data_IF_164956791222
#
_entry.id   IF_164956791222
#
_cell.length_a   1.000
_cell.length_b   1.000
_cell.length_c   1.000
_cell.angle_alpha   90.00
_cell.angle_beta   90.00
_cell.angle_gamma   90.00
#
_symmetry.space_group_name_H-M   'P 1'
#
loop_
_entity.id
_entity.type
_entity.pdbx_description
1 polymer ?
#
# COMPACT_ATOMS: atom_id res chain seq x y z
N UNK A 1 -23.87 -30.05 12.39
CA UNK A 1 -22.69 -30.73 12.74
C UNK A 1 -21.81 -29.18 12.94
N UNK A 2 -20.69 -28.84 13.62
CA UNK A 2 -20.09 -28.12 13.20
C UNK A 2 -18.51 -28.19 12.77
N UNK A 3 -18.08 -28.12 11.95
CA UNK A 3 -17.16 -28.41 11.15
C UNK A 3 -16.03 -27.98 11.33
N UNK A 4 -15.25 -28.59 12.45
CA UNK A 4 -13.85 -27.93 12.67
C UNK A 4 -12.98 -27.81 11.53
N UNK A 5 -12.86 -26.79 11.04
CA UNK A 5 -11.55 -26.57 9.92
C UNK A 5 -10.04 -26.84 10.85
N UNK A 6 -9.72 -27.82 10.77
CA UNK A 6 -8.24 -28.04 10.94
C UNK A 6 -7.70 -26.59 10.43
N UNK A 7 -7.19 -25.56 11.46
CA UNK A 7 -6.33 -24.20 10.82
C UNK A 7 -5.08 -25.22 10.68
N UNK A 8 -4.59 -25.71 9.40
CA UNK A 8 -3.22 -26.41 8.90
C UNK A 8 -2.32 -24.91 9.11
N UNK A 9 -1.50 -24.78 10.19
CA UNK A 9 -0.68 -23.91 10.28
C UNK A 9 0.44 -23.77 8.98
N UNK A 10 -0.11 -22.06 8.66
CA UNK A 10 1.13 -22.21 7.56
C UNK A 10 2.19 -21.97 7.73
N UNK A 11 3.24 -22.73 6.35
CA UNK A 11 4.68 -23.11 6.45
C UNK A 11 5.16 -21.43 7.09
N UNK A 12 6.52 -21.53 7.49
CA UNK A 12 6.85 -20.52 7.85
C UNK A 12 7.23 -19.55 6.95
N UNK A 13 6.87 -17.78 6.65
CA UNK A 13 6.89 -17.03 6.05
C UNK A 13 5.16 -16.83 5.37
N UNK A 14 4.65 -17.52 5.48
CA UNK A 14 3.19 -17.84 5.01
C UNK A 14 2.18 -17.49 5.37
N UNK A 15 0.94 -16.68 5.39
CA UNK A 15 -0.28 -16.02 5.69
C UNK A 15 -0.90 -16.29 4.91
N UNK A 16 -2.69 -15.48 5.68
CA UNK A 16 -3.91 -15.28 4.94
C UNK A 16 -4.64 -16.77 4.70
N UNK A 17 -5.65 -16.96 4.18
CA UNK A 17 -6.37 -17.59 3.85
C UNK A 17 -6.37 -18.69 3.06
N UNK A 18 -5.87 -19.95 3.21
CA UNK A 18 -5.12 -20.83 2.27
C UNK A 18 -3.67 -20.55 2.50
N UNK A 19 -3.37 -20.19 2.80
CA UNK A 19 -1.11 -19.33 3.23
C UNK A 19 -1.06 -18.96 1.52
N UNK A 20 -1.67 -18.08 1.25
CA UNK A 20 -1.43 -17.62 -0.37
C UNK A 20 -0.79 -16.20 -0.83
N UNK A 21 -0.21 -15.63 1.05
CA UNK A 21 0.51 -14.69 1.24
C UNK A 21 1.86 -14.80 1.52
N UNK A 22 2.75 -14.73 1.20
CA UNK A 22 4.39 -14.37 1.44
C UNK A 22 4.72 -13.15 2.32
N UNK A 23 5.06 -13.60 3.52
CA UNK A 23 5.61 -12.29 4.30
C UNK A 23 7.34 -11.43 3.76
N UNK A 24 6.41 -10.24 4.21
CA UNK A 24 7.81 -9.87 3.98
C UNK A 24 8.29 -8.79 4.68
N UNK A 25 8.54 -9.60 6.26
CA UNK A 25 9.20 -8.76 7.21
C UNK A 25 10.09 -8.47 7.23
N UNK A 26 10.80 -7.39 7.87
CA UNK A 26 12.44 -7.09 7.77
C UNK A 26 12.75 -7.92 9.67
N UNK A 27 14.15 -8.22 9.55
CA UNK A 27 14.97 -9.33 10.28
C UNK A 27 14.25 -10.40 10.61
N UNK A 28 13.34 -11.36 10.06
CA UNK A 28 12.66 -11.88 9.95
C UNK A 28 11.52 -12.14 11.12
N UNK A 29 11.29 -11.16 11.27
CA UNK A 29 10.00 -10.88 12.54
C UNK A 29 8.90 -11.05 12.44
N UNK A 30 8.26 -11.36 13.45
CA UNK A 30 6.42 -12.48 12.87
C UNK A 30 6.00 -10.56 12.83
N UNK A 31 5.95 -10.34 11.91
CA UNK A 31 4.40 -9.40 11.76
C UNK A 31 3.68 -10.42 11.97
N UNK A 32 2.34 -9.74 12.39
CA UNK A 32 1.12 -10.59 12.81
C UNK A 32 -0.09 -10.46 11.56
N UNK A 33 0.24 -12.25 11.20
CA UNK A 33 -1.13 -11.85 9.99
C UNK A 33 -2.66 -11.25 9.60
N UNK A 34 -2.76 -11.16 10.64
CA UNK A 34 -4.11 -10.81 11.17
C UNK A 34 -4.50 -8.83 11.84
N UNK A 35 -3.14 -8.14 12.08
CA UNK A 35 -3.27 -7.05 12.61
C UNK A 35 -2.27 -5.79 12.06
N UNK A 36 -1.66 -6.49 11.30
CA UNK A 36 -0.08 -6.30 10.41
C UNK A 36 0.74 -5.70 11.20
N UNK A 37 0.55 -4.81 12.48
CA UNK A 37 1.76 -4.65 13.47
C UNK A 37 1.60 -5.39 14.67
N UNK A 38 2.31 -5.43 15.93
CA UNK A 38 1.57 -5.75 17.16
C UNK A 38 3.29 -5.11 17.93
N UNK A 39 3.99 -4.94 17.81
CA UNK A 39 5.32 -4.61 18.31
C UNK A 39 5.80 -3.49 17.01
N UNK A 40 6.33 -1.74 18.05
CA UNK A 40 6.74 -0.85 17.18
C UNK A 40 7.95 -1.38 16.32
N UNK A 41 8.63 -2.22 16.57
CA UNK A 41 9.75 -3.01 15.54
C UNK A 41 9.71 -4.01 14.57
N UNK A 42 8.61 -4.15 14.20
CA UNK A 42 8.41 -4.72 13.16
C UNK A 42 8.59 -4.33 11.80
N UNK A 43 9.00 -3.58 11.39
CA UNK A 43 9.04 -2.89 9.74
C UNK A 43 9.03 -3.56 8.77
N UNK A 44 8.39 -3.55 7.46
CA UNK A 44 8.75 -4.29 6.27
C UNK A 44 10.21 -4.15 5.76
N UNK A 45 10.37 -5.30 4.83
CA UNK A 45 11.37 -5.29 3.97
C UNK A 45 11.30 -3.84 2.75
N UNK A 46 12.36 -3.63 2.40
CA UNK A 46 12.36 -2.08 1.49
C UNK A 46 11.66 -2.76 0.38
N UNK A 47 10.64 -1.61 -0.28
CA UNK A 47 9.90 -2.05 -1.21
C UNK A 47 8.26 -3.02 -0.88
N UNK A 48 8.33 -2.87 0.68
CA UNK A 48 7.19 -3.92 0.65
C UNK A 48 6.20 -2.89 2.35
N UNK A 49 4.96 -3.03 2.27
CA UNK A 49 4.16 -1.99 3.01
C UNK A 49 2.95 -2.87 3.40
N UNK A 50 2.26 -2.03 4.51
CA UNK A 50 0.43 -2.91 5.00
C UNK A 50 0.98 -3.89 5.97
N UNK A 51 -0.74 -4.06 6.03
CA UNK A 51 -0.94 -5.38 6.76
C UNK A 51 -0.30 -7.04 6.62
N UNK A 52 1.17 -7.06 7.35
CA UNK A 52 1.48 -8.50 6.78
C UNK A 52 2.56 -8.09 5.91
N UNK A 53 2.94 -7.02 5.66
CA UNK A 53 4.15 -6.75 4.35
C UNK A 53 3.64 -7.55 3.47
N UNK A 54 2.51 -7.73 2.75
CA UNK A 54 1.65 -8.08 1.74
C UNK A 54 1.49 -7.60 -0.05
N UNK A 55 1.95 -6.08 0.89
CA UNK A 55 1.81 -5.19 -0.74
C UNK A 55 2.97 -4.30 -1.43
N UNK A 56 3.28 -4.98 -2.41
CA UNK A 56 4.67 -4.20 -3.01
C UNK A 56 4.38 -1.94 -2.99
N UNK A 57 5.22 -1.93 -2.44
CA UNK A 57 5.28 -0.71 -2.62
C UNK A 57 5.72 0.10 -3.90
N UNK A 58 4.79 0.20 -4.70
CA UNK A 58 5.92 1.50 -5.96
C UNK A 58 6.28 2.58 -5.86
N UNK A 59 6.41 2.76 -4.71
CA UNK A 59 7.58 4.13 -4.36
C UNK A 59 8.89 3.86 -4.48
N UNK A 60 9.16 2.34 -4.72
CA UNK A 60 10.41 1.51 -4.62
C UNK A 60 10.86 1.21 -5.83
N UNK A 61 9.86 1.84 -6.91
CA UNK A 61 10.36 1.71 -8.31
C UNK A 61 10.03 2.84 -9.14
N UNK A 62 10.34 4.46 -8.49
CA UNK A 62 9.79 5.35 -9.23
C UNK A 62 11.02 6.13 -10.21
N UNK A 63 10.60 6.49 -11.36
CA UNK A 63 11.55 7.14 -12.24
C UNK A 63 12.07 8.70 -11.71
N UNK A 64 10.73 9.36 -11.23
CA UNK A 64 11.10 10.70 -10.38
C UNK A 64 10.05 11.12 -9.55
N UNK A 65 10.10 12.19 -9.20
CA UNK A 65 9.25 13.16 -7.87
C UNK A 65 9.92 14.29 -7.91
N UNK A 66 8.71 14.98 -8.68
CA UNK A 66 8.86 16.35 -7.83
C UNK A 66 7.85 17.19 -7.10
N UNK A 67 7.81 18.42 -6.26
CA UNK A 67 7.42 19.11 -5.57
C UNK A 67 7.19 20.02 -6.01
N UNK A 68 6.45 21.12 -5.86
CA UNK A 68 6.39 22.30 -6.23
C UNK A 68 7.17 23.54 -5.43
N UNK A 69 7.59 23.07 -4.07
CA UNK A 69 7.99 23.73 -3.21
C UNK A 69 9.36 23.48 -2.25
N UNK A 70 8.45 21.85 -1.66
CA UNK A 70 9.35 21.04 -1.03
C UNK A 70 10.68 20.61 -1.31
N UNK A 71 11.76 20.79 -1.02
CA UNK A 71 13.15 19.92 -1.92
C UNK A 71 13.17 18.46 -1.06
N UNK A 72 12.24 18.50 0.06
CA UNK A 72 12.31 17.19 0.91
C UNK A 72 11.83 16.22 0.95
N UNK A 73 11.38 15.87 -0.44
CA UNK A 73 10.09 14.60 -0.73
C UNK A 73 10.87 13.41 -0.36
N UNK A 74 12.17 12.96 -0.12
CA UNK A 74 12.86 12.26 0.37
C UNK A 74 12.58 11.46 1.52
N UNK A 75 11.85 12.25 2.56
CA UNK A 75 11.84 11.99 3.70
C UNK A 75 10.59 10.98 3.67
N UNK A 76 10.15 11.25 2.42
CA UNK A 76 8.68 10.65 2.79
C UNK A 76 8.61 8.83 2.49
N UNK A 77 9.91 8.47 2.22
CA UNK A 77 10.72 7.34 1.54
C UNK A 77 11.67 7.36 2.17
N UNK A 78 11.79 7.37 3.21
CA UNK A 78 13.23 7.28 4.55
C UNK A 78 12.55 5.75 5.15
N UNK A 79 11.07 5.24 5.31
CA UNK A 79 10.62 4.52 6.04
C UNK A 79 10.70 4.74 7.54
N UNK A 80 10.96 5.95 7.94
CA UNK A 80 10.72 6.35 9.24
C UNK A 80 9.37 7.30 9.67
N UNK A 81 8.75 7.18 9.88
CA UNK A 81 6.84 7.42 10.23
C UNK A 81 7.56 9.01 11.08
N UNK A 82 8.47 8.54 11.20
CA UNK A 82 8.22 10.18 12.68
C UNK A 82 8.69 11.32 11.63
N UNK A 83 9.62 11.05 10.72
CA UNK A 83 9.97 12.45 10.11
C UNK A 83 9.54 12.70 8.86
N UNK A 84 8.91 13.75 8.96
CA UNK A 84 7.78 14.69 8.13
C UNK A 84 8.39 15.98 7.37
N UNK A 85 7.83 16.10 5.85
CA UNK A 85 7.94 17.15 5.29
C UNK A 85 6.69 18.18 5.18
N UNK A 86 7.01 19.28 5.72
CA UNK A 86 6.54 20.30 6.31
C UNK A 86 5.50 21.11 5.21
N UNK A 87 4.61 21.56 5.38
CA UNK A 87 3.42 22.53 4.60
C UNK A 87 3.09 21.92 3.61
N UNK A 88 2.91 20.58 3.98
CA UNK A 88 2.63 20.11 2.34
C UNK A 88 0.88 20.50 2.09
N UNK A 89 0.08 20.74 3.34
CA UNK A 89 -1.20 21.68 2.73
C UNK A 89 -0.97 23.14 1.32
N UNK A 90 0.25 23.36 1.13
CA UNK A 90 0.62 24.09 0.24
C UNK A 90 1.36 23.55 -0.93
N UNK A 91 1.66 22.59 -0.62
CA UNK A 91 2.58 22.30 -2.24
C UNK A 91 1.54 20.84 -2.46
N UNK A 92 2.48 19.94 -3.82
CA UNK A 92 2.23 18.92 -4.42
C UNK A 92 2.77 18.30 -5.22
N UNK A 93 2.95 16.64 -4.65
CA UNK A 93 3.64 15.46 -5.11
C UNK A 93 2.96 15.19 -6.47
N UNK A 94 4.13 15.17 -7.52
CA UNK A 94 3.98 14.38 -8.46
C UNK A 94 5.06 13.13 -8.35
N UNK A 95 4.43 12.21 -8.61
CA UNK A 95 5.36 10.78 -8.94
C UNK A 95 5.56 10.03 -9.71
N UNK A 96 5.99 9.85 -10.85
CA UNK A 96 6.03 9.18 -12.14
C UNK A 96 6.94 8.10 -12.25
N UNK A 97 6.21 7.12 -12.79
CA UNK A 97 6.92 5.77 -12.83
C UNK A 97 7.17 5.33 -15.12
N UNK A 98 8.70 4.89 -14.64
CA UNK A 98 8.89 4.55 -16.21
C UNK A 98 7.69 3.39 -16.82
N UNK A 99 6.89 2.69 -16.29
CA UNK A 99 5.83 1.47 -16.28
C UNK A 99 4.49 2.08 -16.44
N UNK A 100 3.52 1.74 -16.39
CA UNK A 100 1.70 2.27 -16.04
C UNK A 100 1.36 1.37 -15.14
N UNK A 101 0.79 1.72 -14.24
CA UNK A 101 0.67 1.11 -12.91
C UNK A 101 -1.18 1.45 -12.48
N UNK A 102 -1.54 0.22 -11.80
CA UNK A 102 -3.41 0.45 -11.61
C UNK A 102 -2.82 0.63 -10.07
N UNK A 103 -3.43 1.55 -9.35
CA UNK A 103 -3.76 2.30 -8.45
C UNK A 103 -4.27 1.91 -7.43
N UNK A 104 -4.53 0.77 -6.57
CA UNK A 104 -6.01 0.81 -5.77
C UNK A 104 -5.84 1.13 -4.46
N UNK A 105 -4.80 1.94 -3.64
CA UNK A 105 -4.53 2.05 -2.67
C UNK A 105 -3.34 2.77 -1.89
N UNK A 106 -3.58 3.95 -1.53
CA UNK A 106 -2.26 4.59 -0.59
C UNK A 106 -2.58 4.91 0.28
N UNK A 107 -1.42 4.20 1.50
CA UNK A 107 -1.27 4.85 2.70
C UNK A 107 -0.13 6.13 3.33
N UNK A 108 -0.88 6.85 3.88
CA UNK A 108 -0.60 7.98 4.82
C UNK A 108 0.27 7.96 6.16
N UNK A 109 1.11 8.65 6.53
CA UNK A 109 1.31 8.39 7.76
C UNK A 109 1.56 9.82 7.87
N UNK A 110 1.06 10.77 9.35
CA UNK A 110 0.55 12.14 9.11
C UNK A 110 1.18 12.52 10.73
N UNK A 111 1.61 13.68 10.85
CA UNK A 111 2.65 13.93 12.33
C UNK A 111 1.37 14.04 12.85
N UNK A 112 0.13 14.46 12.84
CA UNK A 112 -1.04 14.62 13.75
C UNK A 112 -2.29 14.42 13.14
N UNK A 113 -3.07 14.37 13.29
CA UNK A 113 -4.35 15.02 12.55
C UNK A 113 -5.99 15.11 13.73
N UNK A 114 -6.44 16.44 14.29
CA UNK A 114 -7.88 16.71 14.63
C UNK A 114 -8.46 16.33 13.84
N UNK A 115 -8.32 16.54 12.09
CA UNK A 115 -9.56 16.68 11.50
C UNK A 115 -9.32 15.66 10.23
N UNK A 116 -10.57 15.25 9.34
CA UNK A 116 -10.38 14.02 8.74
C UNK A 116 -9.64 14.69 7.64
N UNK A 117 -8.33 14.57 7.43
CA UNK A 117 -7.59 14.27 6.08
C UNK A 117 -8.52 13.98 4.58
N UNK A 118 -8.28 15.19 3.68
CA UNK A 118 -8.94 14.95 2.79
C UNK A 118 -7.57 15.26 1.53
N UNK A 119 -7.77 14.12 0.58
CA UNK A 119 -6.80 14.04 -0.74
C UNK A 119 -7.03 14.40 -1.78
N UNK A 120 -6.85 15.21 -2.76
CA UNK A 120 -7.22 15.54 -4.10
C UNK A 120 -5.52 14.59 -4.87
N UNK A 121 -6.47 13.35 -5.36
CA UNK A 121 -5.78 12.25 -5.92
C UNK A 121 -5.50 12.07 -7.42
N UNK A 122 -4.87 12.79 -8.76
CA UNK A 122 -5.27 12.60 -10.08
C UNK A 122 -3.80 11.93 -10.97
N UNK A 123 -4.57 10.89 -11.70
CA UNK A 123 -3.65 10.27 -11.98
C UNK A 123 -3.99 10.88 -14.17
N UNK A 124 -2.60 10.12 -14.53
CA UNK A 124 -1.57 10.65 -15.72
C UNK A 124 -2.28 9.15 -16.84
N UNK A 125 -2.91 9.05 -17.59
CA UNK A 125 -3.00 7.77 -18.52
C UNK A 125 -1.91 8.11 -19.40
N UNK A 126 -1.03 6.98 -20.14
CA UNK A 126 -0.20 6.27 -20.93
C UNK A 126 -0.79 7.13 -22.75
N UNK A 127 -2.38 6.72 -22.10
CA UNK A 127 -3.01 6.97 -23.76
C UNK A 127 -2.85 8.97 -24.22
N UNK A 128 -2.83 9.52 -23.30
CA UNK A 128 -3.22 10.56 -23.46
C UNK A 128 -2.36 12.42 -22.91
N UNK A 129 -0.92 11.61 -22.17
CA UNK A 129 0.25 12.28 -22.15
C UNK A 129 0.15 13.47 -21.34
N UNK A 130 -1.29 14.17 -21.62
CA UNK A 130 -1.08 15.84 -20.65
C UNK A 130 -2.61 15.84 -20.05
N UNK A 131 -3.74 15.44 -20.08
CA UNK A 131 -4.53 15.53 -19.00
C UNK A 131 -4.43 14.74 -17.82
N UNK A 132 -4.13 15.09 -16.50
CA UNK A 132 -4.14 14.67 -15.18
C UNK A 132 -6.05 14.61 -15.40
N UNK A 133 -6.36 13.08 -14.60
CA UNK A 133 -8.07 13.18 -13.67
C UNK A 133 -8.11 12.85 -12.42
N UNK A 134 -8.69 13.59 -11.75
CA UNK A 134 -9.07 13.26 -10.65
C UNK A 134 -9.06 11.56 -10.45
N UNK A 135 -8.92 10.92 -9.83
CA UNK A 135 -8.97 9.24 -9.59
C UNK A 135 -10.26 9.66 -8.30
N UNK A 136 -11.19 8.62 -8.45
CA UNK A 136 -12.20 8.31 -7.05
C UNK A 136 -11.34 8.03 -6.14
N UNK A 137 -11.60 8.52 -5.15
CA UNK A 137 -10.62 7.75 -3.87
C UNK A 137 -11.53 7.91 -2.89
N UNK A 138 -11.47 7.13 -1.86
CA UNK A 138 -12.22 7.34 -0.46
C UNK A 138 -10.81 7.30 0.53
N UNK A 139 -10.99 8.26 1.61
CA UNK A 139 -10.21 8.17 2.71
C UNK A 139 -11.14 7.16 3.62
N UNK A 140 -10.02 6.48 4.41
CA UNK A 140 -10.67 5.78 5.07
C UNK A 140 -9.30 5.90 6.81
N UNK A 141 -9.89 6.40 7.90
CA UNK A 141 -8.95 7.00 9.31
C UNK A 141 -8.32 5.34 9.56
N UNK A 142 -7.48 4.99 9.52
CA UNK A 142 -6.90 3.54 10.64
C UNK A 142 -7.09 4.63 11.56
N UNK A 143 -5.95 4.90 12.19
CA UNK A 143 -5.46 5.49 13.46
C UNK A 143 -5.74 7.13 13.39
N UNK A 144 -5.21 7.70 14.76
CA UNK A 144 -5.17 9.45 14.38
C UNK A 144 -3.82 10.00 13.81
N UNK A 145 -2.90 9.21 13.44
CA UNK A 145 -1.87 10.02 12.30
C UNK A 145 -1.73 8.76 10.78
N UNK A 146 -2.83 7.94 10.92
CA UNK A 146 -2.70 7.05 9.34
C UNK A 146 -4.64 6.95 8.86
N UNK A 147 -3.77 7.15 7.61
CA UNK A 147 -4.71 7.29 6.65
C UNK A 147 -4.85 6.75 5.62
N UNK A 148 -5.97 5.36 4.82
CA UNK A 148 -5.56 4.41 3.56
C UNK A 148 -6.43 5.95 3.05
N UNK A 149 -5.93 5.64 1.86
CA UNK A 149 -6.92 6.36 0.53
C UNK A 149 -6.83 5.17 -0.65
N UNK A 150 -8.25 4.20 -0.38
CA UNK A 150 -8.55 3.57 -1.40
C UNK A 150 -9.06 4.02 -2.92
N UNK A 151 -8.77 3.60 -3.92
CA UNK A 151 -9.10 4.12 -5.36
C UNK A 151 -9.68 3.21 -5.99
N UNK A 152 -11.04 3.40 -7.04
CA UNK A 152 -11.42 2.48 -7.75
C UNK A 152 -10.87 1.68 -8.74
N UNK A 153 -10.73 0.55 -8.67
CA UNK A 153 -9.87 -0.47 -10.17
C UNK A 153 -10.42 -0.10 -11.32
N UNK A 154 -11.60 0.48 -11.33
CA UNK A 154 -12.13 0.84 -12.93
C UNK A 154 -11.27 1.92 -13.55
N UNK A 155 -10.10 2.23 -12.69
CA UNK A 155 -9.50 3.64 -13.49
C UNK A 155 -8.33 2.86 -14.86
N UNK A 156 -7.82 3.04 -16.11
CA UNK A 156 -6.28 3.24 -16.62
C UNK A 156 -5.56 3.02 -15.91
N UNK A 157 -4.52 1.96 -15.95
CA UNK A 157 -3.37 2.36 -15.38
C UNK A 157 -2.42 3.53 -15.80
N UNK A 158 -1.45 4.34 -15.02
CA UNK A 158 -1.69 5.51 -15.09
C UNK A 158 0.13 5.13 -15.13
N UNK A 159 0.55 6.81 -15.28
CA UNK A 159 2.07 6.81 -15.38
C UNK A 159 2.58 7.63 -14.64
N UNK A 160 1.87 8.77 -14.02
CA UNK A 160 1.95 10.11 -13.11
C UNK A 160 1.15 9.94 -12.29
N UNK A 161 1.21 9.87 -10.73
CA UNK A 161 -0.42 10.01 -9.72
C UNK A 161 0.61 11.49 -8.80
N UNK A 162 -0.45 12.47 -9.00
CA UNK A 162 -0.34 13.70 -8.65
C UNK A 162 -1.12 13.76 -7.07
N UNK A 163 -0.64 14.55 -6.10
CA UNK A 163 -0.67 13.95 -4.70
C UNK A 163 -1.33 15.28 -4.15
N UNK A 164 -1.96 15.70 -3.85
CA UNK A 164 -2.50 17.35 -2.95
C UNK A 164 -3.41 17.21 -2.26
N UNK A 165 -3.24 18.18 -1.00
CA UNK A 165 -3.97 17.49 0.50
C UNK A 165 -4.74 19.54 0.47
N UNK A 166 -5.71 19.17 1.12
CA UNK A 166 -6.29 20.82 1.44
C UNK A 166 -6.42 21.13 3.38
N UNK A 167 -5.92 19.92 3.85
CA UNK A 167 -5.62 20.39 4.96
C UNK A 167 -4.86 19.69 6.07
N UNK A 168 -4.17 18.68 5.33
CA UNK A 168 -2.96 18.36 6.21
C UNK A 168 -1.52 19.30 6.00
N UNK A 169 -0.80 19.36 7.12
CA UNK A 169 -0.16 20.12 7.19
C UNK A 169 1.26 19.64 6.90
N UNK A 170 1.37 18.52 7.90
CA UNK A 170 2.57 17.55 7.61
C UNK A 170 2.36 16.30 7.01
N UNK A 171 3.32 16.02 6.28
CA UNK A 171 3.22 14.17 5.72
C UNK A 171 4.40 13.58 6.14
N UNK A 172 4.60 12.73 6.36
CA UNK A 172 5.56 11.78 7.23
C UNK A 172 6.14 10.85 6.69
N UNK A 173 5.67 10.09 6.14
CA UNK A 173 5.32 8.98 4.92
C UNK A 173 4.29 8.63 4.07
N UNK A 174 5.01 8.17 2.91
CA UNK A 174 3.64 7.76 2.08
C UNK A 174 4.25 6.14 1.51
N UNK A 175 2.90 5.64 1.46
CA UNK A 175 3.08 4.31 0.27
C UNK A 175 2.11 3.77 -0.67
N UNK A 176 2.74 3.81 -1.78
CA UNK A 176 1.52 3.39 -3.07
C UNK A 176 1.45 1.99 -3.24
N UNK A 177 0.18 1.36 -3.24
CA UNK A 177 -0.11 -0.36 -3.74
C UNK A 177 0.33 -0.42 -5.07
N UNK A 178 1.10 -1.70 -5.43
CA UNK A 178 1.33 -2.06 -6.41
C UNK A 178 0.82 -3.51 -6.69
N UNK A 179 -0.26 -3.70 -5.57
CA UNK A 179 -0.99 -5.33 -5.77
C UNK A 179 -0.26 -6.02 -5.05
N UNK A 180 -0.90 -7.08 -4.36
CA UNK A 180 -0.45 -7.78 -3.20
C UNK A 180 0.67 -8.83 -4.03
N UNK A 181 1.38 -9.31 -3.51
CA UNK A 181 2.55 -10.20 -3.95
C UNK A 181 1.76 -11.04 -3.75
N UNK A 182 1.06 -12.14 -4.60
CA UNK A 182 0.37 -13.39 -4.45
C UNK A 182 1.27 -14.61 -5.41
N UNK A 183 2.42 -14.87 -4.65
CA UNK A 183 3.30 -15.64 -5.35
C UNK A 183 2.25 -16.96 -4.80
N UNK A 184 2.08 -17.88 -6.22
CA UNK A 184 1.15 -18.46 -5.91
C UNK A 184 1.84 -19.99 -5.11
N UNK A 185 1.60 -20.26 -4.00
CA UNK A 185 2.15 -21.56 -3.31
C UNK A 185 1.69 -22.57 -4.09
N UNK A 186 2.50 -23.35 -4.91
CA UNK A 186 1.93 -24.40 -6.50
C UNK A 186 1.80 -25.68 -5.22
N UNK A 187 1.82 -25.85 -3.99
CA UNK A 187 2.21 -27.12 -3.33
C UNK A 187 0.54 -27.14 -2.48
N UNK A 188 0.07 -26.02 -2.17
CA UNK A 188 -1.54 -25.81 -1.57
C UNK A 188 -2.50 -25.99 -2.81
N UNK A 189 -2.33 -25.88 -4.39
CA UNK A 189 -3.15 -25.76 -4.90
C UNK A 189 -4.21 -27.50 -5.55
N UNK A 190 -3.16 -28.42 -5.23
CA UNK A 190 -3.25 -29.38 -5.35
C UNK A 190 -4.01 -30.37 -4.02
N UNK A 191 -3.71 -29.70 -3.36
CA UNK A 191 -4.97 -30.31 -2.10
C UNK A 191 -6.06 -29.66 -2.73
N UNK A 192 -6.50 -27.94 -2.58
CA UNK A 192 -7.86 -27.53 -3.32
C UNK A 192 -8.20 -28.04 -4.00
N UNK A 193 -7.72 -28.37 -5.17
CA UNK A 193 -8.15 -29.33 -5.76
C UNK A 193 -8.40 -30.68 -5.77
N UNK A 194 -8.00 -31.38 -5.17
CA UNK A 194 -8.27 -33.02 -4.54
C UNK A 194 -9.45 -32.89 -3.56
N UNK A 195 -10.33 -31.63 -2.93
CA UNK A 195 -11.42 -31.64 -2.75
C UNK A 195 -12.52 -31.33 -3.04
N UNK A 196 -12.29 -31.18 -4.90
CA UNK A 196 -13.69 -30.78 -5.74
C UNK A 196 -13.57 -31.96 -6.80
N UNK A 197 -12.83 -33.25 -6.32
CA UNK A 197 -13.00 -34.21 -7.67
C UNK A 197 -14.15 -35.02 -6.56
N UNK A 198 -15.38 -34.93 -5.83
CA UNK A 198 -16.35 -36.13 -5.65
C UNK A 198 -17.12 -36.03 -7.19
N UNK A 199 -16.66 -37.33 -7.67
CA UNK A 199 -17.55 -37.13 -9.24
C UNK A 199 -18.54 -38.13 -8.80
N UNK A 200 -19.46 -38.23 -9.77
CA UNK A 200 -21.13 -38.29 -9.15
C UNK A 200 -21.45 -39.31 -8.65
#
# INVERSE_FOLDING_TARGET
>A
VCSAYLLLACEPDWFGRGCQYQRHCANNTNCDATVGFHNNDSKCNKGWFGPGCQYVDLLDSISSVTTQRSANFKVLMDRDDETCMMNFMTDQLKITWDQPHIITWMRFYLSNTVVLPSFDIAGTDTTLYTDSKLLPCREVMVSTRIVDVHCDPVWPAVIQVTISSRNVTDLCSLYISGGRNVAINRRHHRLAQSFTKVSP
#
